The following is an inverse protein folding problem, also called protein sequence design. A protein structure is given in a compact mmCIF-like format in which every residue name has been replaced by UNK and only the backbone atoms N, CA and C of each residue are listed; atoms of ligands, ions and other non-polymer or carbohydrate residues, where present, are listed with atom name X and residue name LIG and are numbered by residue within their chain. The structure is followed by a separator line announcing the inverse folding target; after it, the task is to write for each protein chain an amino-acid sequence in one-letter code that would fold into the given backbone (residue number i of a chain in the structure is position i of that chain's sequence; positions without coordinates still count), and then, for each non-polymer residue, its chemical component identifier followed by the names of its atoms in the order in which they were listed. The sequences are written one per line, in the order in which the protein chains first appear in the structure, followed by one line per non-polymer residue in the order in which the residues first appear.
data_IF_311263889614
#
_entry.id   IF_311263889614
#
_cell.length_a   1.000
_cell.length_b   1.000
_cell.length_c   1.000
_cell.angle_alpha   90.00
_cell.angle_beta   90.00
_cell.angle_gamma   90.00
#
_symmetry.space_group_name_H-M   'P 1'
#
loop_
_entity.id
_entity.type
_entity.pdbx_description
1 polymer ?
#
# COMPACT_ATOMS: atom_id res chain seq x y z
N UNK A 1 -8.05 6.03 9.29
CA UNK A 1 -9.46 6.14 10.07
C UNK A 1 -10.15 7.65 9.63
N UNK A 2 -11.32 7.49 9.76
CA UNK A 2 -11.73 8.96 9.82
C UNK A 2 -12.57 9.29 11.14
N UNK A 3 -12.16 10.27 12.24
CA UNK A 3 -12.85 10.80 12.89
C UNK A 3 -14.22 11.20 12.69
N UNK A 4 -14.93 11.40 14.87
CA UNK A 4 -16.24 11.39 14.29
C UNK A 4 -16.42 13.28 14.27
N UNK A 5 -15.40 13.60 14.35
CA UNK A 5 -15.20 15.19 14.37
C UNK A 5 -14.94 16.21 13.49
N UNK A 6 -14.07 15.59 12.87
CA UNK A 6 -13.06 16.01 11.37
C UNK A 6 -13.60 17.02 10.31
N UNK A 7 -14.91 16.53 10.19
CA UNK A 7 -16.12 17.00 9.32
C UNK A 7 -17.36 16.18 8.85
N UNK A 8 -18.68 17.18 8.53
CA UNK A 8 -19.53 16.19 8.20
C UNK A 8 -19.55 15.23 7.39
N UNK A 9 -18.61 15.23 6.33
CA UNK A 9 -18.52 14.39 5.02
C UNK A 9 -17.33 13.77 4.96
N UNK A 10 -17.62 12.41 4.29
CA UNK A 10 -16.23 11.15 4.14
C UNK A 10 -16.10 12.02 2.28
N UNK A 11 -14.91 11.91 2.07
CA UNK A 11 -14.64 11.12 0.89
C UNK A 11 -14.99 10.01 -0.27
N UNK A 12 -16.09 10.50 -0.86
CA UNK A 12 -16.66 8.93 -1.17
C UNK A 12 -15.79 8.60 -2.63
N UNK A 13 -15.55 7.08 -2.78
CA UNK A 13 -14.41 6.76 -3.59
C UNK A 13 -15.43 6.83 -4.93
N UNK A 14 -14.24 7.36 -5.89
CA UNK A 14 -15.27 6.81 -7.72
C UNK A 14 -15.47 5.61 -8.07
N UNK A 15 -16.00 5.29 -9.19
CA UNK A 15 -16.56 3.98 -9.69
C UNK A 15 -14.57 3.51 -10.29
N UNK A 16 -14.14 2.38 -9.74
CA UNK A 16 -13.21 1.95 -10.14
C UNK A 16 -13.22 0.15 -9.72
N UNK A 17 -11.86 -0.21 -9.82
CA UNK A 17 -11.72 -1.97 -9.59
C UNK A 17 -12.10 -2.31 -8.43
N UNK A 18 -12.11 -1.51 -7.41
CA UNK A 18 -12.65 -2.26 -6.30
C UNK A 18 -14.38 -1.46 -5.51
N UNK A 19 -14.80 -2.54 -4.75
CA UNK A 19 -16.24 -2.23 -4.58
C UNK A 19 -15.70 -0.76 -3.36
N UNK A 20 -16.89 0.43 -3.29
CA UNK A 20 -16.72 1.37 -2.01
C UNK A 20 -16.41 0.85 -0.51
N UNK A 21 -17.12 -0.13 -0.68
CA UNK A 21 -17.20 -0.74 1.18
C UNK A 21 -15.60 -1.82 1.39
N UNK A 22 -15.03 -1.69 0.18
CA UNK A 22 -13.50 -2.74 0.60
C UNK A 22 -12.21 -2.05 0.07
N UNK A 23 -12.28 -0.56 -0.45
CA UNK A 23 -11.51 0.06 -0.65
C UNK A 23 -11.58 1.80 0.30
N UNK A 24 -9.93 1.70 -0.32
CA UNK A 24 -8.95 3.09 0.95
C UNK A 24 -8.89 4.12 -0.30
N UNK A 25 -9.39 5.56 -0.74
CA UNK A 25 -9.41 6.19 -1.54
C UNK A 25 -8.19 6.76 -0.99
N UNK A 26 -7.64 7.38 -2.46
CA UNK A 26 -6.17 7.88 -2.34
C UNK A 26 -5.66 9.01 -1.50
N UNK A 27 -7.19 9.90 -1.36
CA UNK A 27 -6.79 10.95 -0.26
C UNK A 27 -6.79 10.78 1.06
N UNK A 28 -7.05 9.09 1.80
CA UNK A 28 -7.05 8.81 2.89
C UNK A 28 -5.77 7.91 3.23
N UNK A 29 -5.32 7.83 1.92
CA UNK A 29 -3.77 7.20 1.93
C UNK A 29 -2.50 8.26 2.27
N UNK A 30 -2.99 9.40 1.45
CA UNK A 30 -1.69 10.16 1.34
C UNK A 30 -2.00 10.83 3.05
N UNK A 31 -3.24 11.25 3.45
CA UNK A 31 -2.98 12.45 4.11
C UNK A 31 -3.26 11.28 5.87
N UNK A 32 -3.83 10.18 5.63
CA UNK A 32 -4.59 9.90 7.03
C UNK A 32 -3.40 8.58 7.28
N UNK A 33 -3.06 7.97 6.52
CA UNK A 33 -2.14 7.06 6.53
C UNK A 33 -0.30 7.41 6.12
N UNK A 34 0.16 7.86 5.57
CA UNK A 34 1.26 8.16 4.93
C UNK A 34 1.17 9.63 5.67
N UNK A 35 0.42 10.66 6.11
CA UNK A 35 0.62 11.87 6.24
C UNK A 35 1.76 12.68 5.84
N UNK A 36 2.04 12.52 4.73
CA UNK A 36 2.30 13.38 3.47
C UNK A 36 1.29 14.68 3.25
N UNK A 37 0.27 14.41 3.16
CA UNK A 37 -0.59 16.06 3.79
C UNK A 37 -1.32 15.72 5.00
N UNK A 38 -2.05 17.45 5.31
CA UNK A 38 -2.73 17.92 6.42
C UNK A 38 -4.22 18.14 5.60
N UNK A 39 -3.85 19.02 4.73
CA UNK A 39 -5.12 19.08 3.49
C UNK A 39 -5.65 18.64 2.92
N UNK A 40 -6.93 18.67 2.52
CA UNK A 40 -7.43 17.62 1.03
C UNK A 40 -6.48 18.93 -0.59
N UNK A 41 -6.05 20.01 -0.34
CA UNK A 41 -5.53 21.03 -1.20
C UNK A 41 -4.33 20.76 -1.57
N UNK A 42 -3.35 19.99 -0.64
CA UNK A 42 -1.80 19.56 -0.37
C UNK A 42 -2.44 17.69 -1.13
N UNK A 43 -2.93 17.28 -1.17
CA UNK A 43 -3.24 15.68 -1.41
C UNK A 43 -3.36 16.56 -3.24
N UNK A 44 -4.81 17.52 -3.05
CA UNK A 44 -4.56 17.93 -5.08
C UNK A 44 -3.19 17.97 -5.51
N UNK A 45 -2.34 19.18 -4.84
CA UNK A 45 -1.45 19.48 -5.25
C UNK A 45 -0.04 18.54 -5.49
N UNK A 46 0.03 17.11 -4.60
CA UNK A 46 0.74 15.86 -5.03
C UNK A 46 0.60 15.19 -6.19
N UNK A 47 -1.09 14.70 -6.19
CA UNK A 47 -1.54 13.78 -7.13
C UNK A 47 -1.27 14.83 -8.67
N UNK A 48 -1.49 16.39 -8.87
CA UNK A 48 -1.28 16.94 -10.24
C UNK A 48 0.45 16.79 -10.52
N UNK A 49 1.25 16.72 -9.51
CA UNK A 49 2.94 16.21 -10.27
C UNK A 49 2.88 14.96 -10.26
N UNK A 50 1.91 14.35 -10.72
CA UNK A 50 2.15 12.87 -11.40
C UNK A 50 2.62 11.86 -10.99
N UNK A 51 3.47 12.39 -9.28
CA UNK A 51 4.37 11.41 -8.63
C UNK A 51 3.46 9.94 -8.26
N UNK A 52 2.91 10.16 -7.87
CA UNK A 52 1.88 9.17 -7.07
C UNK A 52 1.66 8.21 -8.54
N UNK A 53 1.71 6.88 -8.23
CA UNK A 53 1.44 5.71 -8.83
C UNK A 53 0.43 4.30 -8.16
N UNK A 54 -0.40 3.89 -9.00
CA UNK A 54 -1.22 2.61 -8.48
C UNK A 54 -1.00 1.89 -9.38
N UNK A 55 -0.92 0.43 -9.28
CA UNK A 55 -0.12 -0.70 -9.81
C UNK A 55 0.32 -0.40 -11.32
N UNK A 56 1.21 0.58 -11.32
CA UNK A 56 2.16 1.01 -12.54
C UNK A 56 1.56 1.86 -13.24
N UNK A 57 0.56 2.24 -12.90
CA UNK A 57 -0.26 3.70 -13.81
C UNK A 57 -0.15 5.34 -12.79
N UNK A 58 0.43 5.78 -12.79
CA UNK A 58 -0.19 7.66 -12.54
C UNK A 58 -1.76 7.68 -12.66
N UNK A 59 -2.18 7.77 -11.31
CA UNK A 59 -3.18 8.88 -10.59
C UNK A 59 -3.39 10.12 -10.74
N UNK A 60 -4.34 10.54 -11.05
CA UNK A 60 -4.27 11.80 -10.49
C UNK A 60 -6.05 12.41 -9.89
N UNK A 61 -6.60 11.12 -9.80
CA UNK A 61 -8.13 10.93 -9.14
C UNK A 61 -7.69 10.92 -7.45
N UNK A 62 -8.14 11.78 -7.02
CA UNK A 62 -8.05 12.20 -5.04
C UNK A 62 -8.73 10.63 -4.97
N UNK A 63 -10.46 10.15 -5.49
CA UNK A 63 -10.68 9.45 -4.75
C UNK A 63 -10.49 8.47 -5.47
N UNK A 64 -9.69 7.84 -6.24
CA UNK A 64 -9.60 6.44 -7.13
C UNK A 64 -9.45 5.23 -5.75
N UNK A 65 -10.48 4.30 -6.10
CA UNK A 65 -10.07 3.36 -5.00
C UNK A 65 -9.45 2.44 -5.38
N UNK A 66 -8.08 2.40 -4.27
CA UNK A 66 -7.40 1.69 -3.87
C UNK A 66 -7.83 0.93 -3.06
N UNK A 67 -7.49 -0.97 -3.41
CA UNK A 67 -7.38 -1.83 -2.86
C UNK A 67 -6.80 -2.60 -2.45
N UNK A 68 -7.72 -3.92 -1.40
CA UNK A 68 -6.89 -5.32 -1.43
C UNK A 68 -5.54 -5.65 -2.33
N UNK A 69 -4.63 -6.18 -1.83
CA UNK A 69 -3.35 -6.52 -3.19
C UNK A 69 -2.77 -5.23 -4.15
N UNK A 70 -3.47 -4.11 -4.05
CA UNK A 70 -2.95 -2.90 -4.68
C UNK A 70 -1.52 -2.48 -4.75
N UNK A 71 -0.79 -2.23 -5.28
CA UNK A 71 0.52 -1.53 -5.10
C UNK A 71 0.20 -0.01 -5.39
N UNK A 72 1.13 0.35 -4.57
CA UNK A 72 1.44 2.34 -4.15
C UNK A 72 2.86 2.21 -4.41
N UNK A 73 2.94 3.04 -5.59
CA UNK A 73 4.37 3.49 -5.69
C UNK A 73 4.28 5.12 -5.44
N UNK A 74 5.58 5.94 -4.94
CA UNK A 74 5.38 7.09 -4.60
C UNK A 74 6.93 7.06 -5.31
N UNK A 75 6.80 8.18 -6.54
CA UNK A 75 8.55 8.07 -7.34
C UNK A 75 9.60 9.13 -7.01
N UNK A 76 9.30 9.63 -6.21
CA UNK A 76 9.70 11.22 -6.19
C UNK A 76 9.37 12.14 -4.59
N UNK A 77 10.53 12.76 -4.09
CA UNK A 77 10.69 13.96 -3.67
C UNK A 77 9.00 14.93 -3.63
N UNK A 78 8.49 14.54 -2.42
CA UNK A 78 7.59 15.27 -1.75
C UNK A 78 7.99 16.92 -1.86
N UNK A 79 7.76 17.58 -2.75
CA UNK A 79 7.82 19.19 -2.21
C UNK A 79 7.17 18.98 -1.17
N UNK A 80 7.33 19.03 0.33
CA UNK A 80 6.66 19.00 1.44
C UNK A 80 6.32 20.86 1.79
N UNK A 81 5.31 21.36 0.65
CA UNK A 81 5.11 22.43 1.42
C UNK A 81 4.84 23.01 2.59
N UNK A 82 4.73 22.23 3.69
CA UNK A 82 5.07 22.40 5.08
C UNK A 82 6.01 21.11 5.87
N UNK A 83 6.99 21.47 5.88
CA UNK A 83 7.95 20.65 6.88
C UNK A 83 8.48 21.75 7.15
N UNK A 84 7.90 22.74 8.20
CA UNK A 84 8.89 23.97 9.26
C UNK A 84 8.10 24.09 10.11
N UNK A 85 7.74 23.09 11.15
CA UNK A 85 7.10 23.60 12.19
C UNK A 85 7.30 22.31 13.70
N UNK A 86 7.77 20.87 13.65
CA UNK A 86 7.87 20.20 14.51
C UNK A 86 9.42 19.78 15.14
N UNK A 87 10.19 20.56 14.29
CA UNK A 87 11.53 20.23 14.93
C UNK A 87 12.49 21.57 15.59
N UNK A 88 12.27 22.28 16.03
CA UNK A 88 12.82 23.30 16.30
C UNK A 88 12.76 23.80 17.32
N UNK A 89 12.27 23.16 18.51
CA UNK A 89 12.05 23.62 20.10
C UNK A 89 13.40 22.57 21.15
N UNK A 90 13.54 21.26 19.84
CA UNK A 90 14.66 20.91 20.81
C UNK A 90 16.11 20.98 20.24
N UNK A 91 17.31 21.44 20.98
CA UNK A 91 18.53 21.48 21.08
C UNK A 91 19.27 22.20 19.94
N UNK A 92 19.27 23.34 20.22
CA UNK A 92 21.24 23.78 20.58
C UNK A 92 21.90 22.33 20.44
N UNK A 93 22.40 22.13 19.45
CA UNK A 93 24.02 21.28 19.22
C UNK A 93 24.05 20.68 17.86
N UNK A 94 25.37 21.25 17.37
CA UNK A 94 25.91 20.65 16.31
C UNK A 94 25.76 22.08 15.01
N UNK A 95 26.26 23.19 15.21
CA UNK A 95 27.10 23.66 14.39
C UNK A 95 28.45 24.03 13.82
N UNK A 96 29.15 22.75 14.57
CA UNK A 96 30.56 23.10 14.65
C UNK A 96 31.49 22.15 13.77
N UNK A 97 30.57 21.22 13.10
CA UNK A 97 31.18 20.18 12.23
C UNK A 97 31.24 19.60 10.70
N UNK A 98 30.94 21.25 10.22
CA UNK A 98 31.46 20.70 8.91
C UNK A 98 32.64 21.77 8.11
N UNK A 99 33.72 21.38 9.09
CA UNK A 99 35.00 22.33 8.59
C UNK A 99 36.17 21.73 8.03
N UNK A 100 36.14 20.51 7.70
CA UNK A 100 37.35 19.38 7.19
C UNK A 100 37.12 18.33 6.42
N UNK A 101 37.34 18.85 5.10
CA UNK A 101 37.19 18.00 3.96
C UNK A 101 36.73 18.61 3.01
N UNK A 102 37.44 19.20 1.65
CA UNK A 102 37.52 19.28 0.86
C UNK A 102 38.75 20.34 0.50
N UNK A 103 39.77 20.00 0.90
CA UNK A 103 41.20 20.57 0.07
C UNK A 103 41.26 19.90 -1.22
N UNK A 104 41.31 21.18 -2.34
CA UNK A 104 42.16 20.84 -3.58
C UNK A 104 41.56 21.79 -5.01
N UNK A 105 42.32 22.51 -5.46
CA UNK A 105 42.07 23.29 -6.36
C UNK A 105 40.86 24.72 -6.65
N UNK A 106 40.77 25.60 -6.26
CA UNK A 106 40.76 27.05 -7.01
C UNK A 106 42.24 28.02 -6.37
N UNK A 107 42.55 28.23 -7.68
CA UNK A 107 43.75 29.37 -7.15
C UNK A 107 42.77 30.61 -7.24
N UNK A 108 43.29 31.92 -6.48
CA UNK A 108 42.50 32.97 -6.23
C UNK A 108 42.75 34.34 -7.06
N UNK A 109 41.55 34.26 -7.86
CA UNK A 109 41.49 36.05 -8.40
C UNK A 109 41.00 36.74 -7.50
N UNK A 110 41.75 38.59 -7.39
CA UNK A 110 41.75 38.94 -6.77
C UNK A 110 40.90 40.21 -7.68
N UNK A 111 39.85 40.90 -6.98
CA UNK A 111 39.54 42.21 -7.36
C UNK A 111 37.61 42.64 -7.09
N UNK A 112 37.84 43.92 -6.58
CA UNK A 112 37.01 44.52 -5.25
C UNK A 112 35.45 44.62 -5.72
N UNK A 113 35.28 45.50 -4.05
CA UNK A 113 34.11 46.01 -3.69
C UNK A 113 33.05 46.33 -3.94
N UNK A 114 31.91 45.57 -3.47
CA UNK A 114 30.77 46.45 -3.58
C UNK A 114 29.40 46.45 -4.70
N UNK A 115 29.17 45.03 -4.49
CA UNK A 115 27.60 44.94 -5.51
C UNK A 115 26.55 43.49 -4.80
N UNK A 116 27.56 42.48 -4.38
CA UNK A 116 27.29 41.36 -4.44
C UNK A 116 26.45 41.13 -3.26
N UNK A 117 26.69 41.60 -2.02
CA UNK A 117 26.24 41.41 -0.37
C UNK A 117 24.48 41.51 -0.76
N UNK A 118 23.93 42.86 -1.11
CA UNK A 118 22.49 42.65 -1.20
C UNK A 118 21.64 41.71 -2.48
N UNK A 119 22.58 41.69 -3.57
CA UNK A 119 21.91 40.30 -4.09
C UNK A 119 21.52 39.04 -3.48
N UNK A 120 22.98 38.79 -2.76
CA UNK A 120 22.66 37.29 -2.01
C UNK A 120 21.81 37.32 -0.88
N UNK A 121 21.58 38.89 -0.28
CA UNK A 121 20.51 38.62 1.28
C UNK A 121 19.31 38.59 0.44
N UNK A 122 19.18 39.55 -0.87
CA UNK A 122 18.00 39.10 -1.08
C UNK A 122 17.51 37.97 -2.12
N UNK A 123 17.76 37.17 -2.75
CA UNK A 123 17.64 35.77 -3.69
C UNK A 123 17.85 34.82 -2.00
N UNK A 124 18.58 34.85 -0.77
CA UNK A 124 18.42 34.15 0.17
C UNK A 124 16.99 34.59 1.18
N UNK A 125 16.09 36.04 1.38
CA UNK A 125 15.57 36.42 1.80
C UNK A 125 14.20 35.93 0.64
N UNK A 126 14.23 36.36 -0.45
CA UNK A 126 13.12 35.57 -1.59
C UNK A 126 12.75 33.81 -1.07
N UNK A 127 13.86 33.13 -0.70
CA UNK A 127 14.03 31.69 -0.39
C UNK A 127 13.14 31.32 0.71
N UNK A 128 13.27 32.14 1.65
CA UNK A 128 12.64 32.72 2.93
C UNK A 128 11.41 32.61 3.08
N UNK A 129 10.79 33.00 2.03
CA UNK A 129 8.88 32.94 2.05
C UNK A 129 8.51 31.88 1.38
N UNK A 130 8.88 30.69 0.72
CA UNK A 130 8.24 29.82 0.50
C UNK A 130 9.29 28.92 0.49
N UNK A 131 9.44 27.79 1.64
CA UNK A 131 10.43 26.82 2.07
C UNK A 131 10.24 25.87 0.58
N UNK A 132 11.42 25.61 -0.48
CA UNK A 132 11.50 25.06 -0.97
C UNK A 132 12.50 24.16 -0.62
N UNK A 133 12.09 23.36 0.31
CA UNK A 133 12.21 21.96 0.93
C UNK A 133 12.51 20.94 -0.11
N UNK A 134 13.79 20.29 -0.72
CA UNK A 134 14.16 19.30 -1.75
C UNK A 134 14.05 17.87 -0.77
N UNK A 135 12.85 16.78 -0.86
CA UNK A 135 13.29 15.39 -0.34
C UNK A 135 13.80 14.80 -1.11
N UNK A 136 14.67 14.35 -1.01
CA UNK A 136 15.42 12.91 -1.77
C UNK A 136 14.28 12.33 -2.48
N UNK A 137 14.57 11.49 -3.67
CA UNK A 137 13.78 10.89 -4.27
C UNK A 137 13.49 8.98 -3.21
N UNK A 138 12.11 9.48 -2.70
CA UNK A 138 11.69 8.06 -1.57
C UNK A 138 11.02 7.10 -2.61
N UNK A 139 12.19 6.57 -3.24
CA UNK A 139 11.65 4.99 -3.97
C UNK A 139 11.13 4.26 -2.62
N UNK A 140 9.57 4.49 -2.35
CA UNK A 140 8.55 3.69 -1.30
C UNK A 140 7.54 3.09 -2.06
N UNK A 141 7.58 1.78 -2.58
CA UNK A 141 6.82 1.11 -2.61
C UNK A 141 6.16 0.01 -1.41
N UNK A 142 4.70 0.42 -1.32
CA UNK A 142 3.89 -0.21 -0.76
C UNK A 142 3.04 -1.13 -1.54
N UNK A 143 2.48 -2.17 -0.15
CA UNK A 143 1.13 -3.15 -0.84
C UNK A 143 0.05 -3.12 0.20
N UNK A 144 -1.20 -2.76 -0.41
CA UNK A 144 -2.29 -2.52 0.76
C UNK A 144 -2.69 -4.06 1.17
N UNK A 145 -2.34 -4.30 2.72
CA UNK A 145 -2.96 -5.54 3.35
C UNK A 145 -3.77 -5.54 4.19
N UNK A 146 -4.48 -6.33 4.66
CA UNK A 146 -5.50 -6.65 5.93
C UNK A 146 -4.43 -6.67 6.94
N UNK A 147 -5.56 -6.19 7.72
CA UNK A 147 -4.40 -6.36 9.47
C UNK A 147 -5.12 -7.35 9.81
N UNK A 148 -4.75 -8.02 11.29
CA UNK A 148 -6.09 -9.13 12.12
C UNK A 148 -7.08 -8.23 12.43
N UNK A 149 -6.86 -7.01 12.78
CA UNK A 149 -8.19 -6.19 13.37
C UNK A 149 -9.32 -5.65 12.13
N UNK A 150 -8.85 -6.39 10.90
CA UNK A 150 -9.44 -6.17 9.32
C UNK A 150 -9.66 -4.50 8.99
N UNK A 151 -8.09 -4.11 8.89
CA UNK A 151 -8.27 -2.81 8.61
C UNK A 151 -7.24 -2.75 7.48
N UNK A 152 -6.97 -1.51 6.77
CA UNK A 152 -6.06 -1.73 5.23
C UNK A 152 -5.16 -0.74 6.05
N UNK A 153 -3.85 -1.95 6.28
CA UNK A 153 -2.66 -1.03 6.71
C UNK A 153 -2.07 -0.98 4.99
N UNK A 154 -0.79 -0.56 5.13
CA UNK A 154 0.23 -0.14 3.85
C UNK A 154 1.47 -1.11 4.84
N UNK A 155 1.94 -2.09 3.67
CA UNK A 155 3.36 -2.65 4.09
C UNK A 155 4.46 -2.20 2.96
N UNK A 156 5.38 -2.14 3.56
CA UNK A 156 6.28 -1.31 2.67
C UNK A 156 6.95 -2.70 2.07
N UNK A 157 7.26 -2.80 0.84
CA UNK A 157 7.79 -3.57 0.14
C UNK A 157 8.99 -2.88 -0.74
N UNK A 158 9.74 -4.55 -1.48
CA UNK A 158 10.99 -4.28 -1.64
C UNK A 158 10.43 -4.56 -3.34
N UNK A 159 11.42 -3.77 -4.48
CA UNK A 159 11.07 -3.55 -5.89
C UNK A 159 11.28 -4.39 -6.45
N UNK A 160 11.26 -6.13 -6.26
CA UNK A 160 10.92 -7.11 -6.67
C UNK A 160 9.52 -7.65 -6.47
N UNK A 161 9.12 -7.51 -5.76
CA UNK A 161 8.02 -7.53 -5.01
C UNK A 161 6.70 -6.94 -5.90
N UNK A 162 7.11 -5.83 -6.00
CA UNK A 162 6.80 -4.16 -6.96
C UNK A 162 6.36 -4.74 -8.58
N UNK A 163 6.81 -5.54 -9.12
CA UNK A 163 6.92 -6.11 -10.43
C UNK A 163 5.37 -7.34 -10.67
N UNK A 164 5.03 -7.75 -9.83
CA UNK A 164 3.74 -8.77 -9.25
C UNK A 164 2.71 -8.06 -8.82
N UNK A 165 1.33 -8.95 -9.17
CA UNK A 165 0.11 -8.63 -8.13
C UNK A 165 -0.34 -9.69 -7.87
N UNK A 166 -0.88 -10.37 -7.22
CA UNK A 166 -2.00 -11.14 -6.65
C UNK A 166 -3.30 -11.44 -7.25
N UNK A 167 -3.85 -11.67 -8.19
CA UNK A 167 -5.26 -11.28 -8.56
C UNK A 167 -6.39 -12.33 -8.52
N UNK A 168 -7.20 -12.77 -8.06
CA UNK A 168 -8.32 -13.55 -7.82
C UNK A 168 -8.87 -14.15 -8.70
N UNK A 169 -9.19 -14.99 -9.86
CA UNK A 169 -10.36 -14.93 -11.10
C UNK A 169 -11.62 -15.01 -9.93
N UNK A 170 -12.20 -13.94 -10.74
CA UNK A 170 -13.89 -14.22 -10.08
C UNK A 170 -14.73 -14.78 -11.04
N UNK A 171 -14.31 -15.13 -12.80
CA UNK A 171 -14.98 -15.75 -13.39
C UNK A 171 -14.37 -15.93 -14.67
N UNK A 172 -14.80 -17.19 -15.20
CA UNK A 172 -14.05 -17.67 -16.77
C UNK A 172 -15.19 -17.62 -17.60
N UNK A 173 -15.31 -16.97 -18.32
CA UNK A 173 -16.16 -16.62 -19.75
C UNK A 173 -15.63 -17.04 -21.12
N UNK A 174 -16.68 -17.31 -22.23
CA UNK A 174 -16.03 -17.37 -23.49
C UNK A 174 -16.55 -16.20 -23.93
N UNK A 175 -16.19 -15.33 -24.57
CA UNK A 175 -16.58 -14.36 -25.66
C UNK A 175 -16.96 -14.36 -26.93
N UNK A 176 -17.27 -13.02 -27.60
CA UNK A 176 -17.37 -13.48 -29.24
C UNK A 176 -16.37 -14.43 -29.63
N UNK A 177 -16.76 -15.14 -30.59
CA UNK A 177 -15.52 -15.92 -31.68
C UNK A 177 -15.31 -17.54 -30.51
N UNK A 178 -15.81 -17.60 -29.24
CA UNK A 178 -15.33 -18.64 -28.30
C UNK A 178 -13.49 -18.06 -27.62
N UNK A 179 -13.72 -16.93 -27.80
CA UNK A 179 -12.25 -16.84 -27.51
C UNK A 179 -12.86 -16.53 -25.72
N UNK A 180 -12.15 -17.73 -24.81
CA UNK A 180 -11.78 -17.36 -23.75
C UNK A 180 -11.29 -16.43 -22.93
N UNK A 181 -11.78 -15.74 -21.88
CA UNK A 181 -11.78 -14.15 -21.14
C UNK A 181 -11.57 -15.01 -19.29
N UNK A 182 -11.15 -14.12 -18.63
CA UNK A 182 -10.83 -14.13 -17.15
C UNK A 182 -11.22 -13.00 -16.60
N UNK A 183 -12.28 -12.63 -15.96
CA UNK A 183 -12.20 -11.39 -15.33
C UNK A 183 -11.79 -11.76 -13.72
N UNK A 184 -10.99 -10.80 -13.25
CA UNK A 184 -9.92 -10.90 -11.96
C UNK A 184 -10.84 -10.00 -10.75
N UNK A 185 -10.51 -9.65 -9.75
CA UNK A 185 -10.93 -9.48 -8.63
C UNK A 185 -11.07 -7.82 -8.46
N UNK A 186 -10.18 -7.36 -9.28
CA UNK A 186 -9.59 -5.73 -9.80
C UNK A 186 -10.35 -5.35 -10.77
N UNK A 187 -11.16 -6.07 -11.99
CA UNK A 187 -12.09 -5.80 -13.02
C UNK A 187 -11.36 -5.69 -14.29
N UNK A 188 -9.75 -6.30 -13.96
CA UNK A 188 -9.19 -6.50 -14.87
C UNK A 188 -9.91 -8.28 -15.93
N UNK A 189 -9.73 -7.64 -17.18
CA UNK A 189 -9.83 -9.07 -18.04
C UNK A 189 -8.69 -9.44 -18.67
N UNK A 190 -8.46 -10.46 -18.27
CA UNK A 190 -7.09 -11.09 -19.45
C UNK A 190 -7.79 -12.42 -20.61
N UNK A 191 -7.59 -11.91 -21.57
CA UNK A 191 -7.80 -12.87 -22.63
C UNK A 191 -7.05 -14.01 -22.58
N UNK A 192 -7.17 -15.59 -23.44
CA UNK A 192 -6.62 -16.23 -23.96
C UNK A 192 -5.95 -16.82 -22.12
N UNK A 193 -6.77 -17.45 -21.38
CA UNK A 193 -6.15 -17.90 -20.12
C UNK A 193 -5.75 -19.36 -20.55
N UNK A 194 -4.73 -19.98 -19.44
CA UNK A 194 -4.35 -21.62 -19.51
C UNK A 194 -5.95 -22.48 -18.95
N UNK A 195 -5.88 -22.98 -19.82
CA UNK A 195 -7.58 -23.94 -19.37
C UNK A 195 -7.47 -24.86 -17.93
N UNK A 196 -6.51 -24.78 -17.54
CA UNK A 196 -5.99 -25.23 -16.20
C UNK A 196 -6.40 -24.14 -14.69
N UNK A 197 -6.67 -23.36 -15.27
CA UNK A 197 -7.49 -21.88 -14.54
C UNK A 197 -8.82 -21.52 -14.25
N UNK A 198 -9.42 -21.98 -13.25
CA UNK A 198 -10.72 -21.78 -12.59
C UNK A 198 -10.78 -20.59 -11.57
N UNK A 199 -12.39 -20.52 -11.72
CA UNK A 199 -13.09 -19.75 -10.60
C UNK A 199 -12.25 -19.87 -9.60
N UNK A 200 -12.40 -18.62 -8.40
CA UNK A 200 -11.55 -18.40 -7.14
C UNK A 200 -10.09 -18.87 -7.21
N UNK A 201 -9.43 -19.31 -8.58
CA UNK A 201 -8.21 -19.35 -8.28
C UNK A 201 -7.36 -18.25 -8.04
N UNK A 202 -5.86 -17.87 -7.62
CA UNK A 202 -5.03 -16.77 -7.99
C UNK A 202 -3.93 -16.63 -8.89
N UNK A 203 -4.31 -15.42 -9.58
CA UNK A 203 -3.13 -15.84 -10.76
C UNK A 203 -2.31 -14.70 -9.84
N UNK A 204 -0.47 -14.98 -10.83
CA UNK A 204 0.10 -13.78 -10.52
C UNK A 204 0.19 -13.37 -11.67
N UNK A 205 -0.12 -12.05 -11.81
CA UNK A 205 0.16 -10.96 -12.74
C UNK A 205 1.32 -9.91 -12.78
N UNK A 206 1.99 -9.85 -13.96
CA UNK A 206 3.12 -9.18 -14.06
C UNK A 206 2.61 -7.19 -14.61
N UNK A 207 2.95 -6.64 -13.86
CA UNK A 207 2.30 -5.15 -13.80
C UNK A 207 2.78 -4.64 -14.93
N UNK A 208 3.97 -4.74 -15.89
CA UNK A 208 4.03 -3.96 -16.95
C UNK A 208 3.74 -4.69 -18.24
N UNK A 209 3.51 -6.19 -18.18
CA UNK A 209 3.38 -6.92 -19.37
C UNK A 209 1.60 -7.37 -19.27
N UNK A 210 0.99 -7.32 -18.43
CA UNK A 210 -0.37 -7.65 -17.66
C UNK A 210 -0.40 -8.93 -18.17
N UNK A 211 0.58 -9.69 -18.27
CA UNK A 211 0.44 -11.39 -18.49
C UNK A 211 0.44 -12.44 -17.65
N UNK A 212 0.31 -13.22 -17.60
CA UNK A 212 0.12 -13.98 -16.41
C UNK A 212 1.00 -14.96 -16.42
N UNK A 213 2.21 -14.97 -15.16
CA UNK A 213 3.26 -15.13 -14.91
C UNK A 213 2.95 -16.81 -14.23
N UNK A 214 2.16 -16.85 -13.03
CA UNK A 214 1.87 -18.41 -12.89
C UNK A 214 0.57 -17.79 -11.97
N UNK A 215 -0.11 -19.04 -11.60
CA UNK A 215 -1.12 -19.20 -10.99
C UNK A 215 -1.25 -20.20 -9.92
N UNK A 216 -2.22 -20.47 -8.90
CA UNK A 216 -2.19 -21.21 -7.46
C UNK A 216 -3.98 -21.38 -7.85
N UNK A 217 -3.76 -22.85 -7.39
CA UNK A 217 -5.08 -23.42 -8.09
C UNK A 217 -5.88 -23.51 -6.31
N UNK A 218 -7.35 -23.28 -6.26
CA UNK A 218 -7.68 -23.30 -5.22
C UNK A 218 -8.12 -24.65 -4.21
N UNK A 219 -7.25 -25.27 -4.01
CA UNK A 219 -7.37 -26.45 -3.63
C UNK A 219 -6.71 -26.57 -1.56
N UNK A 220 -7.15 -27.37 -1.10
CA UNK A 220 -6.57 -27.56 -0.09
C UNK A 220 -5.05 -27.82 0.48
N UNK A 221 -4.83 -26.97 1.80
CA UNK A 221 -3.20 -27.37 2.26
C UNK A 221 -2.97 -25.70 1.44
N UNK A 222 -3.45 -24.99 0.47
CA UNK A 222 -2.62 -23.60 0.57
C UNK A 222 -3.20 -22.92 1.38
N UNK A 223 -2.31 -21.62 2.01
CA UNK A 223 -2.34 -20.73 2.30
C UNK A 223 -3.38 -19.60 1.73
N UNK A 224 -3.90 -19.17 2.50
CA UNK A 224 -5.19 -18.19 2.14
C UNK A 224 -5.29 -17.30 3.10
N UNK A 225 -5.87 -15.69 2.31
CA UNK A 225 -5.94 -14.84 3.52
C UNK A 225 -7.48 -14.38 3.28
N UNK A 226 -7.85 -14.18 4.52
CA UNK A 226 -9.57 -13.61 4.57
C UNK A 226 -9.98 -12.10 3.95
N UNK A 227 -10.32 -11.99 3.02
CA UNK A 227 -10.73 -10.24 2.40
C UNK A 227 -11.85 -9.98 3.66
N UNK A 228 -12.76 -10.95 3.76
CA UNK A 228 -14.54 -10.39 4.14
C UNK A 228 -14.58 -11.30 5.61
N UNK A 229 -15.81 -10.51 6.07
CA UNK A 229 -16.57 -10.98 7.56
C UNK A 229 -15.77 -10.49 8.55
N UNK A 230 -16.11 -11.31 9.67
CA UNK A 230 -15.30 -11.17 10.94
C UNK A 230 -14.10 -11.69 11.51
N UNK A 231 -13.57 -12.59 10.11
CA UNK A 231 -11.74 -13.13 10.33
C UNK A 231 -11.03 -12.14 9.43
N UNK A 232 -11.29 -11.00 8.82
CA UNK A 232 -10.74 -10.21 8.11
C UNK A 232 -9.30 -10.14 8.62
N UNK A 233 -8.40 -10.27 7.64
CA UNK A 233 -6.85 -9.99 7.54
C UNK A 233 -6.16 -11.39 8.94
N UNK A 234 -6.99 -12.32 8.66
CA UNK A 234 -6.47 -13.45 9.38
C UNK A 234 -6.34 -14.85 7.82
N UNK A 235 -4.93 -15.12 8.51
CA UNK A 235 -4.31 -16.04 7.68
C UNK A 235 -3.80 -17.30 7.76
N UNK A 236 -4.45 -18.15 7.53
CA UNK A 236 -4.23 -19.71 7.52
C UNK A 236 -4.09 -20.88 6.29
N UNK A 237 -4.03 -21.74 6.72
CA UNK A 237 -4.03 -22.83 5.48
C UNK A 237 -5.72 -23.30 5.16
N UNK A 238 -6.09 -23.68 3.93
CA UNK A 238 -7.15 -24.68 4.11
C UNK A 238 -6.86 -26.14 4.30
N UNK A 239 -7.84 -26.40 5.52
CA UNK A 239 -7.96 -27.49 5.95
C UNK A 239 -8.82 -28.41 5.57
N UNK A 240 -10.30 -27.95 5.19
CA UNK A 240 -11.29 -28.88 4.51
C UNK A 240 -12.57 -27.56 3.62
N UNK A 241 -13.30 -28.23 2.87
CA UNK A 241 -14.06 -27.44 2.22
C UNK A 241 -15.45 -28.10 2.26
N UNK A 242 -16.29 -27.52 2.63
CA UNK A 242 -17.78 -27.99 2.56
C UNK A 242 -18.42 -27.16 1.59
N UNK A 243 -18.97 -28.18 0.66
CA UNK A 243 -19.95 -28.40 -0.22
C UNK A 243 -21.65 -28.08 -0.22
N UNK A 244 -21.85 -27.57 0.05
CA UNK A 244 -23.57 -27.40 -0.03
C UNK A 244 -23.98 -27.09 -1.25
N UNK A 245 -24.89 -28.03 -1.50
CA UNK A 245 -25.64 -27.76 -3.24
C UNK A 245 -27.05 -26.63 -3.30
N UNK A 246 -26.96 -25.59 -3.66
CA UNK A 246 -27.56 -23.79 -3.86
C UNK A 246 -27.15 -23.40 -2.21
N UNK A 247 -26.22 -23.38 -1.68
CA UNK A 247 -26.11 -22.39 -0.85
C UNK A 247 -24.25 -21.94 -1.03
N UNK A 248 -23.63 -21.32 0.08
CA UNK A 248 -22.55 -20.73 0.15
C UNK A 248 -21.26 -21.79 0.88
N UNK A 249 -20.18 -22.15 -0.15
CA UNK A 249 -19.76 -23.07 0.10
C UNK A 249 -18.88 -22.65 1.40
N UNK A 250 -18.35 -23.78 2.63
CA UNK A 250 -17.85 -23.43 3.51
C UNK A 250 -16.56 -23.62 3.68
N UNK A 251 -15.43 -22.86 3.81
CA UNK A 251 -13.93 -23.44 4.35
C UNK A 251 -13.74 -23.32 5.36
N UNK A 252 -13.07 -24.24 5.98
CA UNK A 252 -12.26 -24.41 7.39
C UNK A 252 -10.63 -24.25 7.17
N UNK A 253 -10.21 -22.89 7.71
CA UNK A 253 -9.08 -22.46 7.53
C UNK A 253 -8.34 -22.66 9.25
N UNK A 254 -6.99 -22.84 8.89
CA UNK A 254 -6.32 -23.20 10.25
C UNK A 254 -5.22 -22.21 9.86
N UNK A 255 -5.19 -21.34 11.09
CA UNK A 255 -3.86 -20.21 11.50
C UNK A 255 -2.64 -21.05 12.25
N UNK A 256 -1.57 -20.67 11.92
CA UNK A 256 -0.33 -20.92 12.24
C UNK A 256 -0.31 -21.45 13.71
N UNK A 257 -0.80 -20.52 14.42
CA UNK A 257 -0.96 -21.25 15.75
C UNK A 257 -2.08 -22.02 16.03
N UNK A 258 -2.33 -23.21 15.20
CA UNK A 258 -3.64 -24.20 15.28
C UNK A 258 -5.00 -23.68 15.82
N UNK A 259 -5.14 -22.38 15.83
CA UNK A 259 -6.55 -21.88 15.50
C UNK A 259 -7.47 -22.20 14.29
N UNK A 260 -8.59 -22.79 14.16
CA UNK A 260 -9.39 -23.48 13.29
C UNK A 260 -10.54 -21.95 12.98
N UNK A 261 -11.17 -21.58 12.19
CA UNK A 261 -12.53 -21.13 11.73
C UNK A 261 -12.95 -20.84 10.51
N UNK A 262 -13.86 -20.61 10.68
CA UNK A 262 -14.82 -21.00 9.32
C UNK A 262 -15.06 -20.10 8.19
N UNK A 263 -15.25 -19.48 7.10
CA UNK A 263 -15.29 -18.49 6.35
C UNK A 263 -16.37 -18.84 5.16
N UNK A 264 -17.01 -18.15 4.35
CA UNK A 264 -17.57 -19.09 3.10
C UNK A 264 -16.53 -18.06 1.96
N UNK A 265 -16.57 -19.01 0.72
CA UNK A 265 -15.96 -19.03 -0.39
C UNK A 265 -15.37 -17.68 -0.95
N UNK A 266 -16.17 -16.60 -0.81
CA UNK A 266 -16.41 -15.33 -1.75
C UNK A 266 -15.32 -14.60 -0.75
N UNK A 267 -15.10 -14.35 0.62
CA UNK A 267 -14.48 -14.07 1.33
C UNK A 267 -12.52 -14.85 1.36
N UNK A 268 -12.74 -15.80 1.10
CA UNK A 268 -11.09 -16.26 0.81
C UNK A 268 -10.30 -16.09 -0.40
N UNK A 269 -8.78 -15.65 0.06
CA UNK A 269 -8.19 -15.16 -1.11
C UNK A 269 -6.69 -15.76 -1.30
N UNK A 270 -6.61 -16.90 -2.27
CA UNK A 270 -5.06 -17.80 -2.01
C UNK A 270 -3.73 -16.93 -2.19
N UNK A 271 -3.20 -16.92 -0.86
CA UNK A 271 -1.91 -16.13 -0.72
C UNK A 271 -0.78 -17.13 -1.87
N UNK A 272 -0.27 -18.47 -1.66
CA UNK A 272 0.73 -19.14 -2.08
C UNK A 272 0.24 -21.18 -2.10
N UNK A 273 1.45 -21.53 -2.40
CA UNK A 273 1.43 -23.10 -2.48
C UNK A 273 2.06 -23.25 -1.22
N UNK A 274 1.04 -24.35 -0.83
CA UNK A 274 1.42 -25.28 0.30
C UNK A 274 1.32 -24.24 2.22
N UNK A 275 2.74 -23.97 2.44
CA UNK A 275 3.00 -23.26 3.91
C UNK A 275 3.04 -21.75 3.44
N UNK A 276 4.51 -21.69 1.97
CA UNK A 276 4.86 -20.72 1.66
C UNK A 276 3.74 -19.52 1.21
N UNK A 277 3.79 -18.36 1.46
CA UNK A 277 3.10 -17.42 0.92
C UNK A 277 3.75 -16.48 -0.05
N UNK A 278 3.40 -15.86 -1.31
CA UNK A 278 3.97 -15.03 -2.17
C UNK A 278 4.56 -13.61 -1.93
N UNK A 279 3.61 -13.44 -1.33
CA UNK A 279 3.36 -12.05 -0.83
C UNK A 279 3.89 -12.03 0.43
N UNK A 280 4.83 -10.42 0.83
CA UNK A 280 5.16 -10.22 2.22
C UNK A 280 4.08 -10.39 3.06
N UNK A 281 4.17 -10.48 4.48
CA UNK A 281 2.99 -10.83 5.12
C UNK A 281 2.90 -9.18 6.26
N UNK A 282 2.01 -8.17 6.92
CA UNK A 282 2.21 -7.96 7.98
C UNK A 282 2.62 -8.30 9.14
N UNK A 283 3.18 -7.42 9.78
CA UNK A 283 3.58 -7.71 11.47
C UNK A 283 2.36 -8.64 12.21
N UNK A 284 2.57 -9.51 12.69
CA UNK A 284 1.95 -10.30 13.21
C UNK A 284 1.25 -11.84 12.18
N UNK A 285 1.66 -11.79 10.91
CA UNK A 285 1.49 -12.63 10.17
C UNK A 285 0.10 -13.36 9.75
N UNK A 286 -0.91 -12.46 10.51
CA UNK A 286 -2.03 -12.82 10.16
C UNK A 286 -2.51 -13.82 11.09
N UNK A 287 -1.97 -14.11 12.53
CA UNK A 287 -2.45 -14.77 13.59
C UNK A 287 -2.86 -13.67 14.21
N UNK A 288 -4.54 -13.99 14.56
CA UNK A 288 -5.64 -13.11 15.54
C UNK A 288 -5.22 -13.71 17.04
N UNK A 289 -4.42 -13.10 17.59
CA UNK A 289 -4.57 -12.66 19.54
C UNK A 289 -5.80 -12.96 20.15
N UNK A 290 -6.08 -13.49 21.13
CA UNK A 290 -6.65 -13.26 21.94
C UNK A 290 -7.02 -11.68 22.95
N UNK A 291 -8.29 -11.21 22.94
CA UNK A 291 -8.45 -10.27 23.71
C UNK A 291 -7.25 -10.42 24.84
N UNK A 292 -7.13 -10.90 25.41
CA UNK A 292 -6.46 -10.92 26.80
C UNK A 292 -4.80 -11.13 26.33
N UNK A 293 -4.64 -12.21 25.86
CA UNK A 293 -2.97 -11.85 24.59
C UNK A 293 -2.42 -10.24 24.37
N UNK A 294 -3.76 -9.60 23.97
CA UNK A 294 -3.32 -8.67 23.21
C UNK A 294 -3.45 -7.52 24.25
N UNK A 295 -4.39 -7.92 25.26
CA UNK A 295 -4.22 -6.52 26.67
C UNK A 295 -2.34 -6.75 27.42
N UNK A 296 -2.50 -7.81 27.43
CA UNK A 296 -1.10 -8.82 27.86
C UNK A 296 0.44 -8.35 27.04
N UNK A 297 0.02 -8.17 26.12
CA UNK A 297 1.12 -7.87 24.72
C UNK A 297 1.30 -6.28 25.03
N UNK A 298 0.35 -5.30 25.14
CA UNK A 298 -0.07 -4.34 25.17
C UNK A 298 0.88 -3.57 26.67
N UNK A 299 0.46 -4.54 27.93
CA UNK A 299 1.01 -3.57 29.34
C UNK A 299 2.74 -4.07 29.00
N UNK A 300 3.11 -5.50 28.36
CA UNK A 300 4.46 -5.71 28.45
C UNK A 300 5.09 -4.97 27.40
N UNK A 301 4.48 -4.23 26.76
CA UNK A 301 5.63 -3.05 25.31
C UNK A 301 4.66 -1.72 26.31
N UNK A 302 4.17 -1.53 27.06
CA UNK A 302 4.01 0.12 27.84
C UNK A 302 5.33 -0.47 29.07
N UNK A 303 5.92 -1.76 29.75
CA UNK A 303 6.20 -1.65 30.88
C UNK A 303 8.02 -1.84 30.45
N UNK A 304 8.17 -1.85 28.59
CA UNK A 304 9.19 -1.98 28.33
C UNK A 304 9.47 -0.72 27.27
N UNK A 305 8.77 0.39 27.45
CA UNK A 305 9.14 1.15 27.02
C UNK A 305 9.10 2.69 27.98
#
# INVERSE_FOLDING_TARGET
MLDKLGGAFAPKPSSGPHKSRECLPLILILRNRLKYALTYREVIAILMQRHVMVDGKVRTDKTYPAGFMGIFRILTSILCVHCSLVCLTDTSILIYEIHAGLANEFTPFSLPSGDYCIQILCNILVHLLVDVVSIPKTNEDFRLLYDTKGRFRLHAITGDETKFKLCKVRSVQFGQKGIPYLNTYDGRTIRYPDPLIKANDTIKLDLESNKIVDFIKFDVGNVVMVTGGRNRGRVGVIKNREKHKGSFETIHVQDAAGHEFATRLGNVFTIGKGTKPWVSLPKGKGIKLSIIEEARKRLAAQNAA
#
